data_IF_152651156571
#
_entry.id   IF_152651156571
#
_cell.length_a   1.000
_cell.length_b   1.000
_cell.length_c   1.000
_cell.angle_alpha   90.00
_cell.angle_beta   90.00
_cell.angle_gamma   90.00
#
_symmetry.space_group_name_H-M   'P 1'
#
loop_
_entity.id
_entity.type
_entity.pdbx_description
1 polymer ?
#
# COMPACT_ATOMS: atom_id res chain seq x y z
N UNK A 1 10.64 -10.41 2.19
CA UNK A 1 10.76 -10.36 3.49
C UNK A 1 10.51 -11.41 3.95
N UNK A 2 10.61 -12.10 4.83
CA UNK A 2 10.20 -13.14 5.53
C UNK A 2 10.66 -12.57 7.20
N UNK A 3 9.68 -12.21 7.71
CA UNK A 3 9.47 -11.64 9.25
C UNK A 3 9.23 -12.43 10.07
N UNK A 4 10.05 -12.96 11.68
CA UNK A 4 9.11 -13.59 12.38
C UNK A 4 8.67 -12.41 13.18
N UNK A 5 7.06 -13.56 13.69
CA UNK A 5 6.11 -12.79 14.32
C UNK A 5 6.59 -12.14 15.55
N UNK A 6 6.43 -11.18 16.50
CA UNK A 6 6.60 -10.27 17.39
C UNK A 6 5.59 -9.81 18.25
N UNK A 7 5.71 -9.33 18.94
CA UNK A 7 4.70 -8.23 20.14
C UNK A 7 4.28 -7.28 18.92
N UNK A 8 3.07 -7.00 18.62
CA UNK A 8 2.57 -5.61 17.46
C UNK A 8 3.40 -5.80 16.00
N UNK A 9 3.04 -7.51 15.72
CA UNK A 9 3.11 -7.43 14.26
C UNK A 9 3.20 -9.28 14.12
N UNK A 10 1.83 -9.64 13.23
CA UNK A 10 1.93 -10.29 12.25
C UNK A 10 2.39 -11.08 11.15
N UNK A 11 3.28 -11.91 10.52
CA UNK A 11 3.88 -12.34 9.83
C UNK A 11 3.03 -12.78 8.79
N UNK A 12 3.48 -12.42 7.29
CA UNK A 12 2.76 -12.51 6.07
C UNK A 12 4.12 -13.23 5.27
N UNK A 13 3.35 -14.77 4.72
CA UNK A 13 4.51 -15.50 3.78
C UNK A 13 4.07 -15.50 3.00
N UNK A 14 4.86 -15.90 1.73
CA UNK A 14 4.45 -15.75 -0.02
C UNK A 14 3.76 -16.82 -0.12
N UNK A 15 2.65 -16.72 -0.84
CA UNK A 15 1.77 -17.89 -1.28
C UNK A 15 2.33 -18.25 -2.50
N UNK A 16 2.67 -18.99 -2.82
CA UNK A 16 2.92 -20.28 -3.96
C UNK A 16 1.78 -20.91 -4.28
N UNK A 17 1.01 -21.56 -5.54
CA UNK A 17 0.21 -21.87 -5.24
C UNK A 17 0.25 -22.80 -7.35
N UNK A 18 -0.32 -23.83 -7.57
CA UNK A 18 -0.45 -24.71 -8.23
C UNK A 18 -0.95 -24.60 -9.69
N UNK A 19 0.20 -24.09 -10.73
CA UNK A 19 -0.96 -23.70 -12.67
C UNK A 19 -0.83 -25.21 -12.81
N UNK A 20 -1.14 -25.04 -14.40
CA UNK A 20 -1.28 -26.18 -15.22
C UNK A 20 -0.36 -27.34 -15.09
N UNK A 21 1.12 -26.60 -15.46
CA UNK A 21 2.41 -26.91 -15.75
C UNK A 21 3.12 -25.71 -14.90
N UNK A 22 3.07 -24.90 -14.36
CA UNK A 22 3.70 -24.21 -13.06
C UNK A 22 3.65 -23.42 -12.30
N UNK A 23 4.45 -23.29 -11.43
CA UNK A 23 4.44 -22.81 -10.17
C UNK A 23 3.89 -21.33 -10.54
N UNK A 24 2.57 -20.45 -9.50
CA UNK A 24 1.97 -19.44 -9.85
C UNK A 24 2.73 -18.70 -8.62
N UNK A 25 3.33 -17.57 -8.48
CA UNK A 25 3.44 -16.64 -7.47
C UNK A 25 2.61 -15.91 -7.18
N UNK A 26 1.96 -14.81 -5.56
CA UNK A 26 1.25 -13.98 -5.59
C UNK A 26 0.04 -14.56 -4.64
N UNK A 27 -0.35 -13.44 -3.81
CA UNK A 27 -0.64 -13.12 -2.53
C UNK A 27 0.08 -13.18 -1.43
N UNK A 28 -0.10 -13.30 -0.13
CA UNK A 28 -0.32 -13.78 0.99
C UNK A 28 -0.49 -14.45 1.69
N UNK A 29 -0.39 -15.21 2.78
CA UNK A 29 -0.55 -15.93 4.08
C UNK A 29 -0.39 -15.37 5.08
N UNK A 30 -1.51 -14.63 5.71
CA UNK A 30 -1.39 -14.22 6.84
C UNK A 30 -1.54 -15.17 8.26
N UNK A 31 -0.56 -15.17 8.95
CA UNK A 31 -0.45 -15.73 9.99
C UNK A 31 -0.33 -14.99 11.42
N UNK A 32 -1.50 -15.32 12.50
CA UNK A 32 -1.43 -14.70 13.93
C UNK A 32 -1.29 -16.19 14.54
N UNK A 33 -0.73 -15.84 15.80
CA UNK A 33 0.05 -16.74 17.06
C UNK A 33 -0.09 -17.95 16.20
N UNK A 34 0.80 -17.90 15.20
CA UNK A 34 0.88 -18.85 14.36
C UNK A 34 0.43 -20.53 13.69
N UNK A 35 -1.14 -19.53 13.86
CA UNK A 35 -2.13 -19.69 12.77
C UNK A 35 -2.30 -18.77 11.82
N UNK A 36 -2.74 -20.05 10.47
CA UNK A 36 -2.65 -19.23 9.61
C UNK A 36 -4.57 -18.81 9.25
N UNK A 37 -4.49 -17.40 9.69
CA UNK A 37 -6.04 -16.59 9.46
C UNK A 37 -6.44 -15.59 7.87
N UNK A 38 -5.63 -15.75 7.18
CA UNK A 38 -6.61 -15.37 6.06
C UNK A 38 -5.17 -15.23 4.76
N UNK A 39 -5.79 -14.84 3.49
CA UNK A 39 -4.92 -14.83 2.37
C UNK A 39 -4.79 -13.24 2.06
N UNK A 40 -4.00 -12.67 1.39
CA UNK A 40 -3.91 -11.25 0.47
C UNK A 40 -3.74 -12.17 -0.62
N UNK A 41 -4.40 -11.04 -1.53
CA UNK A 41 -4.56 -11.05 -2.87
C UNK A 41 -3.21 -10.62 -3.87
N UNK A 42 -2.75 -10.54 -4.63
CA UNK A 42 -2.08 -9.52 -5.29
C UNK A 42 -1.98 -8.12 -4.95
N UNK A 43 -3.31 -7.53 -4.91
CA UNK A 43 -2.92 -5.92 -5.06
C UNK A 43 -2.83 -5.64 -3.48
N UNK A 44 -3.61 -6.55 -2.94
CA UNK A 44 -3.24 -6.35 -1.24
C UNK A 44 -1.52 -6.56 -0.78
N UNK A 45 -1.17 -7.73 -1.27
CA UNK A 45 -0.10 -7.71 -1.12
C UNK A 45 1.21 -6.64 -1.49
N UNK A 46 0.82 -6.43 -2.91
CA UNK A 46 1.62 -5.04 -3.36
C UNK A 46 1.48 -4.13 -2.67
N UNK A 47 -0.13 -3.59 -1.98
CA UNK A 47 0.05 -2.74 -1.10
C UNK A 47 0.86 -2.18 0.26
N UNK A 48 0.61 -3.79 1.23
CA UNK A 48 1.46 -4.45 1.95
C UNK A 48 3.63 -4.19 1.60
N UNK A 49 3.42 -4.23 0.55
CA UNK A 49 4.97 -4.20 0.34
C UNK A 49 5.15 -2.49 0.00
N UNK A 50 4.31 -1.51 0.02
CA UNK A 50 4.16 -0.34 -0.03
C UNK A 50 4.34 0.36 1.31
N UNK A 51 3.42 0.00 2.11
CA UNK A 51 3.85 0.03 3.29
C UNK A 51 5.04 -0.23 4.09
N UNK A 52 5.29 -1.74 3.97
CA UNK A 52 6.41 -2.38 4.57
C UNK A 52 7.70 -1.56 3.88
N UNK A 53 7.81 -0.20 3.25
CA UNK A 53 8.86 0.17 2.23
C UNK A 53 9.78 -0.95 1.91
N UNK A 54 9.19 -1.95 0.99
CA UNK A 54 9.47 -2.66 0.55
C UNK A 54 10.45 -2.22 -1.18
N UNK A 55 11.13 -2.59 -1.12
CA UNK A 55 11.59 -2.08 -3.26
C UNK A 55 11.04 -2.85 -4.16
N UNK A 56 9.86 -2.27 -4.52
CA UNK A 56 8.90 -2.38 -5.33
C UNK A 56 8.62 -1.75 -6.57
N UNK A 57 8.96 -2.25 -7.85
CA UNK A 57 8.27 -1.00 -9.04
C UNK A 57 6.82 -2.16 -9.29
N UNK A 58 5.78 -1.37 -9.58
CA UNK A 58 4.56 -1.43 -9.93
C UNK A 58 3.73 -0.79 -10.91
N UNK A 59 2.78 -1.86 -11.51
CA UNK A 59 1.80 -1.49 -12.43
C UNK A 59 0.57 -1.03 -12.47
N UNK A 60 -0.19 0.31 -12.77
CA UNK A 60 -1.44 1.02 -12.05
C UNK A 60 -2.18 0.76 -13.63
N UNK A 61 -3.33 0.59 -13.61
CA UNK A 61 -4.14 0.74 -14.98
C UNK A 61 -5.39 1.89 -14.29
N UNK A 62 -5.45 3.03 -14.75
CA UNK A 62 -6.28 4.37 -14.32
C UNK A 62 -6.69 4.89 -15.41
N UNK A 63 -7.71 5.77 -15.43
CA UNK A 63 -8.70 6.46 -15.99
C UNK A 63 -7.89 7.87 -16.73
N UNK A 64 -7.93 8.10 -18.12
CA UNK A 64 -7.24 8.98 -18.45
C UNK A 64 -8.36 9.93 -18.19
N UNK A 65 -7.52 11.20 -17.30
CA UNK A 65 -8.40 12.68 -17.02
C UNK A 65 -9.36 13.30 -17.96
N UNK A 66 -8.65 13.04 -19.56
CA UNK A 66 -9.45 13.90 -20.56
C UNK A 66 -10.52 13.07 -20.99
N UNK A 67 -10.47 11.69 -20.82
CA UNK A 67 -10.78 10.57 -21.73
C UNK A 67 -11.06 9.67 -20.90
N UNK A 68 -12.67 9.70 -19.91
CA UNK A 68 -12.52 8.87 -18.72
C UNK A 68 -12.86 7.27 -19.52
N UNK A 69 -12.88 7.14 -20.73
CA UNK A 69 -13.76 5.74 -21.17
C UNK A 69 -11.94 5.12 -21.89
N UNK A 70 -10.93 6.11 -21.67
CA UNK A 70 -9.45 5.18 -22.33
C UNK A 70 -8.91 4.99 -20.76
N UNK A 71 -7.99 4.34 -20.84
CA UNK A 71 -7.08 3.90 -19.72
C UNK A 71 -5.79 4.15 -20.11
N UNK A 72 -4.51 4.81 -19.05
CA UNK A 72 -3.58 4.68 -18.97
C UNK A 72 -2.47 3.91 -18.34
N UNK A 73 -1.65 3.07 -18.72
CA UNK A 73 -1.01 2.31 -17.95
C UNK A 73 0.38 2.85 -17.34
N UNK A 74 0.28 3.21 -15.52
CA UNK A 74 1.77 3.87 -15.46
C UNK A 74 2.73 2.91 -14.26
N UNK A 75 3.38 3.27 -14.41
CA UNK A 75 4.60 2.61 -13.52
C UNK A 75 4.71 3.32 -12.59
N UNK A 76 4.78 2.71 -11.28
CA UNK A 76 5.20 3.60 -10.02
C UNK A 76 6.25 2.49 -9.40
N UNK A 77 6.84 3.73 -8.85
CA UNK A 77 8.47 3.63 -7.66
C UNK A 77 8.91 4.44 -7.19
N UNK A 78 9.90 4.30 -6.36
CA UNK A 78 10.53 5.14 -5.10
C UNK A 78 8.99 5.69 -4.22
N UNK A 79 8.23 4.51 -4.35
CA UNK A 79 7.52 4.32 -2.83
C UNK A 79 8.50 4.47 -1.10
N UNK A 80 7.91 5.48 -0.55
CA UNK A 80 8.38 5.66 0.94
C UNK A 80 6.51 5.80 1.87
N UNK A 81 6.67 4.70 3.15
CA UNK A 81 5.99 4.98 3.72
C UNK A 81 6.36 5.86 5.30
N UNK A 82 6.05 6.63 5.68
CA UNK A 82 5.83 7.29 7.25
C UNK A 82 4.80 7.17 8.04
N UNK A 83 5.19 6.74 9.18
CA UNK A 83 3.65 6.79 10.05
C UNK A 83 4.07 7.53 11.45
N UNK A 84 3.19 8.11 11.62
CA UNK A 84 3.17 8.93 12.94
C UNK A 84 2.08 8.80 14.01
N UNK A 85 2.17 9.18 15.08
CA UNK A 85 0.97 9.13 15.97
C UNK A 85 0.52 10.56 15.76
N UNK A 86 -0.52 10.45 15.69
CA UNK A 86 -1.17 11.30 16.48
C UNK A 86 -2.52 11.32 17.28
N UNK A 87 -2.66 12.23 18.17
CA UNK A 87 -4.24 12.77 18.76
C UNK A 87 -5.53 13.44 18.45
N UNK A 88 -6.19 12.81 17.89
CA UNK A 88 -7.40 13.45 17.68
C UNK A 88 -8.36 13.94 19.07
N UNK A 89 -8.67 14.86 19.21
CA UNK A 89 -9.33 15.12 19.80
C UNK A 89 -9.69 13.52 21.08
N UNK A 90 -8.79 13.28 21.74
CA UNK A 90 -8.31 12.32 22.54
C UNK A 90 -8.12 11.29 22.43
N UNK A 91 -8.02 10.53 21.27
CA UNK A 91 -8.21 9.39 20.35
C UNK A 91 -6.89 8.99 19.99
N UNK A 92 -5.77 8.36 20.31
CA UNK A 92 -4.99 8.52 19.31
C UNK A 92 -4.78 7.39 18.01
N UNK A 93 -4.31 8.43 17.08
CA UNK A 93 -4.53 7.63 15.10
C UNK A 93 -3.43 7.53 15.10
N UNK A 94 -3.18 5.93 14.21
CA UNK A 94 -1.86 6.03 13.34
C UNK A 94 -2.04 6.82 11.91
N UNK A 95 -1.30 7.88 11.75
CA UNK A 95 -1.23 8.52 10.95
C UNK A 95 0.23 7.71 9.72
N UNK A 96 -0.25 7.78 8.67
CA UNK A 96 0.35 7.02 7.30
C UNK A 96 0.73 8.10 6.14
N UNK A 97 1.34 8.66 5.62
CA UNK A 97 1.64 8.89 4.64
C UNK A 97 2.70 8.46 3.52
N UNK A 98 2.59 8.17 2.81
CA UNK A 98 3.01 7.64 1.15
C UNK A 98 3.68 8.04 0.45
N UNK A 99 4.31 8.67 -0.08
CA UNK A 99 4.81 9.18 -1.34
C UNK A 99 5.75 8.45 -2.40
N UNK A 100 5.48 8.27 -3.72
CA UNK A 100 5.87 7.79 -4.24
C UNK A 100 5.85 8.03 -6.41
N UNK A 101 6.87 8.23 -6.73
CA UNK A 101 6.50 8.80 -8.35
C UNK A 101 6.51 7.48 -9.30
N UNK A 102 6.15 8.04 -10.28
CA UNK A 102 5.40 7.31 -11.84
C UNK A 102 5.57 7.71 -12.91
N UNK A 103 5.87 7.04 -13.96
CA UNK A 103 5.57 7.60 -15.24
C UNK A 103 4.84 6.61 -16.00
N UNK A 104 4.11 7.07 -17.33
CA UNK A 104 3.31 6.99 -17.89
C UNK A 104 4.24 5.51 -18.98
N UNK A 105 3.51 4.36 -19.20
CA UNK A 105 4.37 3.18 -19.90
C UNK A 105 3.18 3.49 -21.28
N UNK A 106 2.13 3.36 -21.27
CA UNK A 106 0.82 2.98 -22.59
C UNK A 106 0.07 3.73 -22.37
N UNK A 107 -0.56 4.19 -23.66
CA UNK A 107 -1.99 4.80 -23.81
C UNK A 107 -2.62 4.01 -25.23
N UNK A 108 -4.51 4.34 -25.04
CA UNK A 108 -4.46 3.71 -25.81
C UNK A 108 -4.72 4.22 -27.27
N UNK A 109 -4.71 5.60 -26.95
CA UNK A 109 -4.81 6.38 -28.55
C UNK A 109 -4.04 7.66 -28.97
N UNK A 110 -3.97 8.20 -29.70
CA UNK A 110 -2.98 8.87 -30.59
C UNK A 110 -2.11 10.15 -29.61
N UNK A 111 -2.84 10.54 -28.58
CA UNK A 111 -2.74 11.57 -27.56
C UNK A 111 -2.06 11.26 -26.79
N UNK A 112 -0.35 11.06 -26.65
CA UNK A 112 -0.05 10.98 -25.65
C UNK A 112 -0.30 11.72 -24.24
N UNK A 113 0.28 11.57 -22.98
CA UNK A 113 -0.12 12.85 -21.75
C UNK A 113 0.25 14.03 -22.03
N UNK A 114 -0.16 14.82 -22.21
CA UNK A 114 0.52 16.06 -21.98
C UNK A 114 0.51 16.98 -20.86
N UNK A 115 1.19 17.73 -20.46
CA UNK A 115 1.67 18.21 -19.12
C UNK A 115 0.58 19.13 -18.52
N UNK A 116 -0.88 19.31 -19.32
CA UNK A 116 -2.09 19.70 -19.20
C UNK A 116 -2.62 18.97 -18.26
N UNK A 117 -2.33 17.36 -18.23
CA UNK A 117 -2.87 16.46 -17.39
C UNK A 117 -2.75 16.01 -16.12
N UNK A 118 -1.31 16.64 -15.79
CA UNK A 118 -0.31 16.17 -14.76
C UNK A 118 -1.25 16.24 -13.37
N UNK A 119 -1.80 17.30 -12.89
CA UNK A 119 -2.22 17.55 -11.50
C UNK A 119 -3.09 16.30 -11.23
N UNK A 120 -4.23 16.15 -12.61
CA UNK A 120 -5.52 15.15 -12.42
C UNK A 120 -5.04 13.91 -12.67
N UNK A 121 -3.76 13.49 -13.35
CA UNK A 121 -3.28 12.16 -13.36
C UNK A 121 -2.95 11.89 -12.07
N UNK A 122 -1.72 12.94 -11.38
CA UNK A 122 -1.15 12.61 -10.48
C UNK A 122 -2.56 12.48 -9.10
N UNK A 123 -3.44 12.82 -8.90
CA UNK A 123 -4.64 12.83 -8.35
C UNK A 123 -5.09 11.43 -8.96
N UNK A 124 -5.43 11.24 -9.73
CA UNK A 124 -6.13 9.77 -10.17
C UNK A 124 -5.12 8.68 -9.88
N UNK A 125 -3.94 8.92 -10.06
CA UNK A 125 -3.07 7.43 -9.64
C UNK A 125 -3.12 7.67 -8.14
N UNK A 126 -2.65 8.66 -7.58
CA UNK A 126 -2.86 8.69 -5.75
C UNK A 126 -3.87 7.92 -5.36
N UNK A 127 -5.29 8.27 -5.79
CA UNK A 127 -6.47 7.80 -5.48
C UNK A 127 -6.62 6.25 -6.05
N UNK A 128 -5.97 5.49 -6.75
CA UNK A 128 -5.67 4.17 -7.20
C UNK A 128 -4.63 3.49 -6.32
N UNK A 129 -3.77 3.89 -5.85
CA UNK A 129 -2.90 3.73 -4.87
C UNK A 129 -3.48 3.26 -3.47
N UNK A 130 -3.87 4.51 -2.98
CA UNK A 130 -4.87 4.77 -1.72
C UNK A 130 -5.42 3.78 -1.22
N UNK A 131 -6.65 3.27 -2.08
CA UNK A 131 -7.73 2.81 -2.30
C UNK A 131 -7.15 1.17 -1.93
N UNK A 132 -5.69 0.77 -2.71
CA UNK A 132 -5.66 -0.29 -2.28
C UNK A 132 -4.97 -0.87 -0.93
N UNK A 133 -4.57 0.23 -0.53
CA UNK A 133 -3.70 0.19 0.66
C UNK A 133 -4.30 0.72 1.55
N UNK A 134 -5.51 1.29 1.78
CA UNK A 134 -7.08 1.31 2.68
C UNK A 134 -7.53 0.03 2.47
N UNK A 135 -7.65 -1.04 1.69
CA UNK A 135 -8.36 -2.08 1.41
C UNK A 135 -7.07 -3.29 2.04
N UNK A 136 -5.97 -3.09 1.91
CA UNK A 136 -5.10 -3.73 2.91
C UNK A 136 -5.22 -3.62 4.32
N UNK A 137 -5.35 -2.35 4.97
CA UNK A 137 -5.63 -1.99 6.42
C UNK A 137 -6.64 -2.75 6.44
N UNK A 138 -7.78 -2.28 6.09
CA UNK A 138 -9.30 -3.12 6.30
C UNK A 138 -9.33 -4.54 6.04
N UNK A 139 -8.60 -5.27 5.70
CA UNK A 139 -8.44 -6.34 5.37
C UNK A 139 -7.52 -6.71 6.67
N UNK A 140 -6.26 -6.22 7.17
CA UNK A 140 -5.82 -6.39 8.52
C UNK A 140 -6.39 -6.50 9.42
N UNK A 141 -7.55 -5.36 9.80
CA UNK A 141 -8.58 -5.53 10.95
C UNK A 141 -9.38 -6.14 10.95
N UNK A 142 -9.99 -6.62 9.79
CA UNK A 142 -10.59 -7.77 9.98
C UNK A 142 -10.43 -9.37 9.85
N UNK A 143 -9.16 -9.23 9.44
CA UNK A 143 -7.99 -10.83 10.12
C UNK A 143 -7.71 -10.70 11.52
N UNK A 144 -7.96 -8.97 12.52
CA UNK A 144 -7.16 -9.25 13.42
C UNK A 144 -5.81 -9.01 13.63
N UNK A 145 -5.16 -9.29 12.74
CA UNK A 145 -4.04 -9.39 12.12
C UNK A 145 -3.04 -8.14 11.87
N UNK A 146 -2.10 -7.66 12.80
CA UNK A 146 -1.39 -6.39 12.55
C UNK A 146 -0.08 -6.57 11.80
N UNK A 147 -0.51 -6.96 10.27
CA UNK A 147 1.07 -7.04 9.30
C UNK A 147 1.37 -5.89 9.42
N UNK A 148 1.24 -4.68 9.39
CA UNK A 148 1.96 -3.31 9.37
C UNK A 148 2.68 -3.23 10.53
N UNK A 149 2.80 -3.52 11.36
CA UNK A 149 3.54 -3.29 12.47
C UNK A 149 3.06 -2.04 13.45
N UNK A 150 1.61 -1.88 13.07
CA UNK A 150 1.14 -0.82 13.64
C UNK A 150 1.49 -0.57 15.74
N UNK A 151 1.36 -1.98 16.47
CA UNK A 151 1.48 -2.21 17.59
C UNK A 151 3.03 -1.94 17.51
N UNK A 152 4.04 -2.70 17.05
CA UNK A 152 5.86 -2.41 17.20
C UNK A 152 5.67 -1.04 17.13
N UNK A 153 5.14 -0.19 16.53
CA UNK A 153 5.20 1.37 16.35
C UNK A 153 4.86 1.99 17.78
N UNK A 154 3.59 1.66 18.04
CA UNK A 154 2.98 2.23 19.05
C UNK A 154 3.72 1.92 20.26
N UNK A 155 4.44 0.50 20.55
CA UNK A 155 5.28 0.40 21.97
C UNK A 155 7.04 1.36 21.70
N UNK A 156 7.16 1.73 20.68
CA UNK A 156 8.18 2.07 20.43
C UNK A 156 8.14 3.86 19.96
N UNK A 157 7.23 4.11 20.26
CA UNK A 157 6.95 5.75 20.12
C UNK A 157 5.86 6.22 21.38
N UNK A 158 5.31 5.02 21.82
CA UNK A 158 4.83 5.43 23.60
C UNK A 158 4.45 4.00 24.13
N UNK A 159 5.37 3.90 25.04
CA UNK A 159 5.45 2.93 25.57
C UNK A 159 4.27 2.66 26.96
N UNK A 160 3.50 3.14 27.37
CA UNK A 160 3.04 3.89 28.39
C UNK A 160 1.54 3.71 28.16
N UNK A 161 1.23 4.04 26.65
CA UNK A 161 0.04 3.99 25.79
C UNK A 161 -0.07 2.60 25.59
N UNK A 162 1.31 1.71 25.14
CA UNK A 162 1.35 0.64 24.83
C UNK A 162 0.93 -0.41 25.71
N UNK A 163 1.27 -0.25 26.93
CA UNK A 163 1.06 -0.82 28.27
C UNK A 163 -0.16 -1.02 28.67
N UNK A 164 -1.20 0.09 28.40
CA UNK A 164 -2.51 0.28 28.67
C UNK A 164 -3.27 -0.10 28.02
N UNK A 165 -2.63 -0.78 26.33
CA UNK A 165 -3.78 -0.96 25.37
C UNK A 165 -3.84 -3.24 25.54
N UNK A 166 -5.22 -3.71 25.20
CA UNK A 166 -4.72 -4.76 25.18
C UNK A 166 -5.09 -5.09 23.34
N UNK A 167 -3.66 -4.98 22.54
CA UNK A 167 -3.28 -4.71 21.51
C UNK A 167 -4.45 -5.83 20.94
N UNK A 168 -4.65 -7.11 20.77
CA UNK A 168 -4.95 -7.73 20.32
C UNK A 168 -6.37 -7.77 19.75
N UNK A 169 -7.19 -7.20 21.29
CA UNK A 169 -8.73 -6.42 20.87
C UNK A 169 -8.92 -5.00 20.33
N UNK A 170 -8.23 -4.42 20.46
CA UNK A 170 -7.98 -3.23 20.26
C UNK A 170 -7.60 -2.66 18.63
N UNK A 171 -6.74 -3.68 17.85
CA UNK A 171 -6.16 -3.43 16.61
C UNK A 171 -7.22 -3.18 15.70
N UNK A 172 -8.21 -4.55 15.75
CA UNK A 172 -9.32 -4.53 14.98
C UNK A 172 -10.08 -3.13 14.50
N UNK A 173 -10.32 -2.12 15.51
CA UNK A 173 -10.89 -1.03 15.59
C UNK A 173 -9.83 0.31 15.38
N UNK A 174 -9.01 0.11 15.60
CA UNK A 174 -7.96 1.44 16.04
C UNK A 174 -7.79 1.91 14.94
N UNK A 175 -8.01 3.00 14.74
CA UNK A 175 -7.89 4.46 14.00
C UNK A 175 -6.69 4.23 12.92
N UNK A 176 -6.74 4.13 12.04
CA UNK A 176 -5.76 4.48 10.94
C UNK A 176 -6.29 5.29 9.64
N UNK A 177 -5.17 6.25 9.33
CA UNK A 177 -5.57 7.65 8.03
C UNK A 177 -4.56 7.32 7.11
N UNK A 178 -4.81 7.60 6.31
CA UNK A 178 -4.05 7.32 5.17
C UNK A 178 -3.82 8.67 4.15
N UNK A 179 -2.32 8.60 3.68
CA UNK A 179 -2.50 9.98 2.49
C UNK A 179 -1.24 9.74 1.50
N UNK A 180 -2.25 9.31 0.21
CA UNK A 180 -0.94 9.25 -0.63
C UNK A 180 -1.19 10.65 -1.58
N UNK A 181 0.24 10.62 -1.84
CA UNK A 181 0.87 11.45 -2.81
C UNK A 181 1.80 10.63 -3.96
N UNK A 182 1.29 10.89 -5.34
CA UNK A 182 2.19 10.34 -6.44
C UNK A 182 2.65 11.32 -7.89
N UNK A 183 3.67 11.66 -7.49
CA UNK A 183 4.27 12.46 -8.36
C UNK A 183 4.58 12.02 -9.92
N UNK A 184 4.19 12.47 -10.93
CA UNK A 184 4.52 11.93 -12.30
C UNK A 184 5.91 12.79 -12.79
N UNK A 185 6.73 11.76 -13.06
CA UNK A 185 8.16 11.73 -13.66
C UNK A 185 8.25 11.90 -15.34
N UNK A 186 8.09 12.58 -15.59
CA UNK A 186 8.25 13.24 -16.83
C UNK A 186 9.36 13.22 -17.64
N UNK A 187 9.72 11.36 -18.07
CA UNK A 187 10.58 11.48 -18.77
C UNK A 187 10.55 11.35 -20.37
N UNK A 188 10.76 12.69 -20.31
CA UNK A 188 10.66 13.84 -21.63
C UNK A 188 12.13 13.24 -22.60
N UNK A 189 12.11 12.12 -23.09
CA UNK A 189 13.31 11.60 -24.01
C UNK A 189 12.80 12.56 -25.18
N UNK A 190 13.38 13.62 -25.45
CA UNK A 190 14.11 14.16 -26.50
C UNK A 190 14.74 13.34 -27.42
N UNK A 191 14.14 12.89 -28.64
CA UNK A 191 14.77 12.17 -29.72
C UNK A 191 15.49 13.62 -30.23
N UNK A 192 16.87 13.82 -30.13
CA UNK A 192 17.85 14.66 -30.92
C UNK A 192 17.31 14.53 -32.29
N UNK A 193 17.11 16.13 -32.27
CA UNK A 193 17.20 15.84 -34.21
C UNK A 193 18.39 16.66 -34.17
#
# INVERSE_FOLDING_TARGET
MVEQGDVGFDPVLPRVSKGKETALTGGGAVIKNGKFVGWLENKETRALNILLNQKIVSIYEVKCPLHPREEIVVRTTGFRSRYRLNNQNGRTVMGIRVGGQFETVEFTDQHGPLATIQDDLEKTVSAAVQAEIEQVIQKAQELGADILGVGRRLQALKHDLWQAMDWEREFPAFPIEVEVDMEWTMTVRRFGG
#
